data_IF_252959943158
#
_entry.id   IF_252959943158
#
_cell.length_a   1.000
_cell.length_b   1.000
_cell.length_c   1.000
_cell.angle_alpha   90.00
_cell.angle_beta   90.00
_cell.angle_gamma   90.00
#
_symmetry.space_group_name_H-M   'P 1'
#
loop_
_entity.id
_entity.type
_entity.pdbx_description
1 polymer ?
#
# COMPACT_ATOMS: atom_id res chain seq x y z
N UNK A 1 1.25 0.01 -21.19
CA UNK A 1 0.91 1.23 -20.65
C UNK A 1 1.59 1.09 -18.96
N UNK A 2 1.95 2.03 -18.76
CA UNK A 2 2.33 1.96 -17.06
C UNK A 2 1.24 1.94 -16.54
N UNK A 3 1.00 0.93 -15.37
CA UNK A 3 0.05 1.01 -14.45
C UNK A 3 0.12 1.49 -12.75
N UNK A 4 -0.53 2.82 -12.54
CA UNK A 4 0.06 3.44 -11.27
C UNK A 4 -1.64 2.96 -10.07
N UNK A 5 -1.59 2.26 -9.32
CA UNK A 5 -2.35 1.79 -8.22
C UNK A 5 -1.97 2.98 -6.73
N UNK A 6 -3.01 4.03 -6.65
CA UNK A 6 -3.37 4.32 -5.56
C UNK A 6 -4.24 3.29 -4.47
N UNK A 7 -3.33 3.65 -3.22
CA UNK A 7 -4.01 2.20 -2.11
C UNK A 7 -4.26 3.45 -1.13
N UNK A 8 -6.01 3.44 -1.03
CA UNK A 8 -6.34 4.00 0.49
C UNK A 8 -6.53 3.67 1.50
N UNK A 9 -5.50 3.47 2.10
CA UNK A 9 -5.51 3.32 3.77
C UNK A 9 -6.56 3.94 5.20
N UNK A 10 -7.29 5.20 4.17
CA UNK A 10 -7.79 6.31 5.14
C UNK A 10 -9.48 5.33 5.64
N UNK A 11 -10.15 5.10 7.08
CA UNK A 11 -11.09 4.32 7.29
C UNK A 11 -12.17 5.75 6.55
N UNK A 12 -11.79 7.13 6.78
CA UNK A 12 -12.67 7.92 6.03
C UNK A 12 -12.79 7.99 4.80
N UNK A 13 -14.13 7.95 4.05
CA UNK A 13 -14.65 8.14 2.86
C UNK A 13 -13.96 9.56 2.87
N UNK A 14 -14.04 10.16 1.29
CA UNK A 14 -13.49 11.80 1.20
C UNK A 14 -13.08 12.32 2.35
N UNK A 15 -12.11 11.59 3.03
CA UNK A 15 -11.15 12.46 3.69
C UNK A 15 -10.32 13.26 2.95
N UNK A 16 -9.03 13.51 3.55
CA UNK A 16 -8.00 14.63 3.10
C UNK A 16 -6.82 13.60 2.60
N UNK A 17 -6.83 12.33 3.22
CA UNK A 17 -6.36 11.19 2.53
C UNK A 17 -6.52 10.69 1.01
N UNK A 18 -7.85 10.98 0.91
CA UNK A 18 -8.54 10.48 -0.12
C UNK A 18 -7.86 11.63 -1.32
N UNK A 19 -8.08 12.69 -0.93
CA UNK A 19 -8.16 14.01 -1.70
C UNK A 19 -6.76 14.25 -2.44
N UNK A 20 -5.69 13.96 -1.50
CA UNK A 20 -4.46 13.67 -1.94
C UNK A 20 -3.51 12.91 -2.61
N UNK A 21 -4.68 11.50 -2.82
CA UNK A 21 -4.20 10.40 -3.36
C UNK A 21 -4.66 10.72 -4.55
N UNK A 22 -5.93 11.13 -4.67
CA UNK A 22 -6.58 11.32 -6.35
C UNK A 22 -5.78 11.82 -6.65
N UNK A 23 -5.55 13.41 -6.35
CA UNK A 23 -4.48 13.87 -7.04
C UNK A 23 -2.93 13.80 -7.38
N UNK A 24 -2.44 12.63 -6.87
CA UNK A 24 -1.54 12.09 -7.31
C UNK A 24 -1.62 11.22 -7.90
N UNK A 25 -3.26 10.49 -8.37
CA UNK A 25 -3.24 10.17 -9.74
C UNK A 25 -3.19 10.61 -10.64
N UNK A 26 -4.00 12.02 -10.87
CA UNK A 26 -4.52 12.80 -11.83
C UNK A 26 -3.36 13.09 -12.42
N UNK A 27 -2.16 13.56 -11.74
CA UNK A 27 -0.89 13.64 -11.89
C UNK A 27 -0.05 12.70 -12.76
N UNK A 28 0.19 11.90 -12.09
CA UNK A 28 0.74 10.09 -12.84
C UNK A 28 -0.75 9.98 -14.12
N UNK A 29 -1.61 10.19 -14.10
CA UNK A 29 -2.67 10.06 -15.41
C UNK A 29 -2.16 11.19 -16.43
N UNK A 30 -1.95 12.27 -16.02
CA UNK A 30 -1.58 13.29 -16.84
C UNK A 30 0.21 12.81 -17.61
N UNK A 31 0.59 12.51 -16.60
CA UNK A 31 1.96 11.46 -16.95
C UNK A 31 2.17 10.01 -18.24
N UNK A 32 0.66 10.32 -18.48
CA UNK A 32 0.69 8.96 -19.42
C UNK A 32 -0.13 7.60 -19.04
N UNK A 33 0.13 7.76 -17.73
CA UNK A 33 -0.01 6.37 -16.94
C UNK A 33 -1.64 5.74 -16.55
N UNK A 34 -1.75 4.26 -17.12
CA UNK A 34 -3.08 3.77 -16.74
C UNK A 34 -3.36 3.88 -14.88
N UNK A 35 -4.12 4.54 -14.25
CA UNK A 35 -4.61 4.85 -12.90
C UNK A 35 -6.27 4.11 -12.44
N UNK A 36 -5.63 3.58 -10.96
CA UNK A 36 -6.60 2.66 -10.03
C UNK A 36 -6.70 3.02 -9.16
N UNK A 37 -7.73 3.53 -8.19
CA UNK A 37 -7.76 3.43 -6.68
C UNK A 37 -8.15 2.69 -6.24
N UNK A 38 -7.68 1.91 -5.32
CA UNK A 38 -8.16 0.75 -4.64
C UNK A 38 -8.40 1.16 -3.23
N UNK A 39 -9.17 1.16 -2.46
CA UNK A 39 -9.95 1.76 -1.26
C UNK A 39 -10.06 0.49 -0.13
N UNK A 40 -9.85 0.63 0.88
CA UNK A 40 -9.66 -0.81 1.62
C UNK A 40 -10.90 -0.73 2.84
N UNK A 41 -11.07 0.51 3.09
CA UNK A 41 -12.15 0.67 3.95
C UNK A 41 -13.31 -0.36 4.15
N UNK A 42 -13.42 -0.57 2.75
CA UNK A 42 -14.87 -1.50 2.51
C UNK A 42 -14.37 -2.58 2.00
N UNK A 43 -13.17 -3.49 2.47
CA UNK A 43 -12.86 -4.84 2.34
C UNK A 43 -12.59 -5.57 3.93
N UNK A 44 -12.99 -6.51 3.82
CA UNK A 44 -12.62 -7.80 4.82
C UNK A 44 -11.42 -7.96 4.59
N UNK A 45 -10.49 -7.75 5.55
CA UNK A 45 -8.74 -7.61 5.79
C UNK A 45 -8.12 -8.20 6.98
N UNK A 46 -8.40 -9.61 7.06
CA UNK A 46 -7.72 -10.36 8.47
C UNK A 46 -6.53 -9.94 9.08
N UNK A 47 -6.03 -9.40 9.98
CA UNK A 47 -4.22 -9.46 10.59
C UNK A 47 -3.78 -10.93 10.03
N UNK A 48 -2.64 -10.81 9.77
CA UNK A 48 -1.41 -11.79 9.65
C UNK A 48 -1.40 -12.71 11.00
N UNK A 49 -1.57 -13.72 10.66
CA UNK A 49 -1.49 -15.00 11.93
C UNK A 49 0.01 -14.92 12.42
N UNK A 50 1.05 -15.05 11.50
CA UNK A 50 2.25 -15.39 11.78
C UNK A 50 2.69 -16.99 10.84
N UNK A 51 1.56 -17.56 10.58
CA UNK A 51 1.78 -19.27 10.23
C UNK A 51 2.79 -19.53 9.44
N UNK A 52 3.49 -18.67 8.43
CA UNK A 52 4.42 -18.90 7.50
C UNK A 52 4.19 -19.72 6.29
N UNK A 53 2.51 -19.85 5.95
CA UNK A 53 2.15 -20.66 4.70
C UNK A 53 2.56 -20.18 3.90
N UNK A 54 2.21 -19.05 3.63
CA UNK A 54 2.37 -17.98 2.71
C UNK A 54 3.89 -18.64 2.17
N UNK A 55 5.21 -18.96 3.07
CA UNK A 55 6.48 -18.61 2.98
C UNK A 55 6.45 -20.53 2.29
N UNK A 56 5.81 -21.09 2.52
CA UNK A 56 6.03 -22.90 1.90
C UNK A 56 5.18 -22.49 0.23
N UNK A 57 4.02 -22.80 0.15
CA UNK A 57 2.89 -22.21 -0.95
C UNK A 57 3.05 -20.81 -1.96
N UNK A 58 3.55 -20.41 -1.35
CA UNK A 58 3.12 -18.91 -2.25
C UNK A 58 2.06 -18.15 -2.15
N UNK A 59 1.19 -18.58 -1.38
CA UNK A 59 -0.18 -18.13 -1.36
C UNK A 59 -0.60 -17.90 0.40
N UNK A 60 -1.58 -16.88 1.02
CA UNK A 60 -1.89 -16.83 2.50
C UNK A 60 -2.64 -17.90 2.51
N UNK A 61 -3.22 -18.43 3.81
CA UNK A 61 -4.31 -19.53 4.03
C UNK A 61 -5.65 -18.66 4.44
N UNK A 62 -4.98 -17.45 4.91
CA UNK A 62 -6.59 -16.95 5.69
C UNK A 62 -7.60 -16.57 4.34
N UNK A 63 -8.95 -16.69 4.50
CA UNK A 63 -9.59 -16.43 3.45
C UNK A 63 -10.59 -14.60 4.12
N UNK A 64 -10.28 -13.91 3.02
CA UNK A 64 -10.54 -12.82 2.97
C UNK A 64 -10.07 -12.13 1.55
N UNK A 65 -10.26 -10.59 1.50
CA UNK A 65 -10.69 -9.71 -0.12
C UNK A 65 -9.09 -9.66 -0.52
N UNK A 66 -8.21 -10.45 0.87
CA UNK A 66 -6.53 -10.19 -0.01
C UNK A 66 -6.06 -10.84 -1.29
N UNK A 67 -6.51 -11.52 -1.60
CA UNK A 67 -6.21 -12.36 -2.75
C UNK A 67 -6.44 -11.38 -3.87
N UNK A 68 -7.51 -10.68 -4.03
CA UNK A 68 -7.79 -9.54 -5.03
C UNK A 68 -7.09 -8.26 -5.44
N UNK A 69 -6.42 -7.87 -3.76
CA UNK A 69 -5.49 -6.67 -3.41
C UNK A 69 -4.17 -7.55 -4.16
N UNK A 70 -4.14 -8.91 -3.56
CA UNK A 70 -2.24 -9.40 -4.12
C UNK A 70 -2.02 -9.29 -5.78
N UNK A 71 -3.28 -9.19 -6.61
CA UNK A 71 -3.30 -9.45 -8.01
C UNK A 71 -3.33 -8.04 -7.90
N UNK A 72 -4.05 -6.70 -8.13
CA UNK A 72 -3.33 -5.32 -8.03
C UNK A 72 -2.46 -5.11 -7.88
N UNK A 73 -1.68 -5.05 -6.63
CA UNK A 73 -0.32 -4.88 -6.75
C UNK A 73 0.65 -5.88 -7.65
N UNK A 74 0.06 -7.03 -8.30
CA UNK A 74 1.20 -7.08 -9.22
C UNK A 74 1.49 -6.97 -10.44
N UNK A 75 0.09 -6.59 -10.64
CA UNK A 75 -0.19 -5.67 -12.00
C UNK A 75 0.31 -4.15 -12.20
N UNK A 76 0.68 -3.76 -11.02
CA UNK A 76 1.01 -2.16 -10.81
C UNK A 76 2.14 -2.50 -11.23
N UNK A 77 2.59 -1.36 -12.01
CA UNK A 77 4.01 -1.01 -12.31
C UNK A 77 4.32 0.17 -11.33
N UNK A 78 3.72 0.98 -10.00
CA UNK A 78 3.63 1.69 -9.06
C UNK A 78 2.62 1.63 -8.14
N UNK A 79 3.14 1.78 -6.84
CA UNK A 79 2.23 2.13 -5.77
C UNK A 79 2.52 2.80 -5.16
N UNK A 80 1.12 4.09 -5.21
CA UNK A 80 1.20 5.07 -4.47
C UNK A 80 0.07 4.74 -3.31
N UNK A 81 0.73 4.99 -1.52
CA UNK A 81 0.11 4.32 -0.33
C UNK A 81 -0.32 5.96 0.51
N UNK A 82 -1.89 6.09 0.44
CA UNK A 82 -2.37 6.94 1.12
C UNK A 82 -2.27 6.88 2.75
N UNK A 83 -1.89 7.45 3.22
CA UNK A 83 -2.57 6.80 4.95
C UNK A 83 -3.06 8.15 5.92
N UNK A 84 -3.48 7.92 6.76
CA UNK A 84 -3.49 8.90 7.85
C UNK A 84 -2.42 8.76 8.78
N UNK A 85 -1.60 10.04 9.65
CA UNK A 85 -0.45 9.43 10.96
C UNK A 85 -1.92 9.53 12.40
N UNK A 86 -2.25 7.92 12.46
CA UNK A 86 -2.39 7.83 13.46
C UNK A 86 -1.49 7.00 14.47
N UNK A 87 -1.54 8.17 15.80
CA UNK A 87 -0.52 7.83 16.88
C UNK A 87 0.78 7.63 16.28
N UNK A 88 1.43 8.42 15.64
CA UNK A 88 2.27 8.82 15.60
C UNK A 88 3.04 7.65 14.09
N UNK A 89 2.13 6.99 13.15
CA UNK A 89 2.53 5.90 12.69
C UNK A 89 1.55 5.56 11.36
N UNK A 90 1.49 4.82 10.83
CA UNK A 90 0.37 4.63 9.66
C UNK A 90 -0.64 4.25 10.77
N UNK A 91 -1.95 4.18 9.96
CA UNK A 91 -3.03 3.90 10.41
C UNK A 91 -3.17 2.40 10.73
N UNK A 92 -4.13 1.52 11.92
CA UNK A 92 -3.90 0.38 11.80
C UNK A 92 -4.42 -0.70 10.44
N UNK A 93 -5.46 -0.45 9.78
CA UNK A 93 -5.61 -0.99 8.32
C UNK A 93 -4.42 -0.64 7.63
N UNK A 94 -3.86 0.09 7.27
CA UNK A 94 -2.33 0.02 6.82
C UNK A 94 -1.13 -0.62 6.99
N UNK A 95 -1.10 -0.70 8.24
CA UNK A 95 -0.58 -2.20 8.66
C UNK A 95 -1.07 -3.13 8.67
N UNK A 96 -1.93 -3.62 8.60
CA UNK A 96 -2.71 -4.71 8.63
C UNK A 96 -2.19 -5.42 6.91
N UNK A 97 -2.38 -4.56 6.26
CA UNK A 97 -2.18 -4.33 4.86
C UNK A 97 -0.93 -5.23 4.66
N UNK A 98 0.35 -4.03 4.87
CA UNK A 98 1.52 -4.27 5.11
C UNK A 98 1.92 -5.43 5.47
N UNK A 99 1.49 -6.06 6.35
CA UNK A 99 1.73 -7.58 7.27
C UNK A 99 1.66 -8.28 6.70
N UNK A 100 0.54 -8.41 5.55
CA UNK A 100 -0.19 -9.45 4.74
C UNK A 100 0.26 -9.46 3.43
N UNK A 101 0.99 -7.90 2.91
CA UNK A 101 2.05 -8.28 1.84
C UNK A 101 3.35 -9.43 2.48
N UNK A 102 3.51 -9.94 3.25
CA UNK A 102 4.41 -10.83 3.45
C UNK A 102 4.35 -12.06 2.96
N UNK A 103 3.41 -12.63 2.29
CA UNK A 103 2.89 -13.54 1.28
C UNK A 103 3.71 -13.28 -0.20
N UNK A 104 3.83 -11.79 -0.51
CA UNK A 104 4.75 -11.47 -1.64
C UNK A 104 6.29 -11.22 -1.74
N UNK A 105 6.85 -11.34 -0.39
CA UNK A 105 8.01 -11.52 -0.44
C UNK A 105 8.84 -12.70 -1.23
N UNK A 106 8.02 -13.91 -0.95
CA UNK A 106 8.62 -15.04 -1.60
C UNK A 106 9.05 -14.80 -2.63
N UNK A 107 10.02 -14.81 -3.66
CA UNK A 107 9.92 -14.83 -4.85
C UNK A 107 10.40 -12.94 -5.33
N UNK A 108 10.65 -11.91 -4.40
CA UNK A 108 10.19 -10.57 -4.47
C UNK A 108 9.61 -9.81 -5.61
N UNK A 109 8.53 -10.89 -5.35
CA UNK A 109 7.38 -10.85 -6.34
C UNK A 109 6.71 -8.77 -6.69
N UNK A 110 7.35 -8.20 -5.96
CA UNK A 110 7.04 -6.63 -6.09
C UNK A 110 8.47 -5.78 -6.26
N UNK A 111 9.50 -6.52 -6.69
CA UNK A 111 10.98 -6.07 -6.75
C UNK A 111 10.84 -5.11 -8.18
N UNK A 112 11.08 -3.95 -8.40
CA UNK A 112 11.56 -3.52 -9.64
C UNK A 112 10.25 -2.55 -9.15
N UNK A 113 9.35 -2.34 -8.68
CA UNK A 113 7.89 -1.61 -8.85
C UNK A 113 8.42 0.02 -7.88
N UNK A 114 7.65 0.91 -8.49
CA UNK A 114 7.98 2.22 -7.66
C UNK A 114 7.07 2.30 -6.60
N UNK A 115 7.48 2.78 -5.25
CA UNK A 115 6.49 2.97 -4.24
C UNK A 115 6.82 4.39 -4.28
N UNK A 116 5.44 4.90 -4.00
CA UNK A 116 5.52 6.37 -2.78
C UNK A 116 4.40 6.73 -1.74
N UNK A 117 4.91 7.42 -0.98
CA UNK A 117 3.77 7.53 0.20
C UNK A 117 3.39 8.47 0.27
N UNK A 118 1.98 8.91 0.72
CA UNK A 118 1.28 10.22 1.01
C UNK A 118 0.33 9.72 2.59
N UNK A 119 0.93 10.84 3.56
CA UNK A 119 0.98 10.84 5.00
C UNK A 119 -0.05 12.26 5.01
N UNK A 120 -0.87 11.81 6.18
CA UNK A 120 -2.00 12.87 6.29
C UNK A 120 -1.90 12.76 7.69
N UNK A 121 -1.75 14.04 8.48
CA UNK A 121 -1.62 14.29 10.05
C UNK A 121 -2.02 15.52 9.96
N UNK A 122 -2.81 15.56 11.77
CA UNK A 122 -2.89 17.02 12.38
C UNK A 122 -1.83 18.29 13.08
N UNK A 123 -0.72 17.08 12.88
CA UNK A 123 0.69 17.97 13.03
C UNK A 123 1.72 17.02 13.38
N UNK A 124 1.70 15.99 13.69
CA UNK A 124 2.98 15.57 13.73
C UNK A 124 3.02 13.84 13.50
N UNK A 125 4.06 13.15 13.63
CA UNK A 125 4.27 11.66 13.12
C UNK A 125 4.21 10.99 11.81
N UNK A 126 4.91 12.00 10.52
CA UNK A 126 4.93 11.66 9.75
C UNK A 126 6.13 10.79 9.13
N UNK A 127 7.13 11.13 10.04
CA UNK A 127 8.33 10.19 10.33
C UNK A 127 8.03 8.68 10.32
N UNK A 128 7.05 8.27 11.16
CA UNK A 128 6.71 6.79 12.29
C UNK A 128 6.02 5.97 10.71
N UNK A 129 5.16 7.28 9.78
CA UNK A 129 4.99 6.60 8.36
C UNK A 129 6.00 6.32 7.08
N UNK A 130 7.06 7.36 7.44
CA UNK A 130 8.06 7.22 6.45
C UNK A 130 9.11 6.40 6.48
N UNK A 131 9.08 5.77 7.83
CA UNK A 131 10.28 4.81 7.92
C UNK A 131 9.81 3.60 7.56
N UNK A 132 8.04 3.38 8.18
CA UNK A 132 7.39 1.69 7.45
C UNK A 132 7.23 2.16 6.48
N UNK A 133 7.12 2.91 5.34
CA UNK A 133 6.87 2.42 4.45
C UNK A 133 8.95 2.11 3.35
N UNK A 134 9.38 3.01 3.89
CA UNK A 134 11.13 2.70 3.30
C UNK A 134 11.56 1.19 4.09
N UNK A 135 11.23 0.98 5.07
CA UNK A 135 10.87 -0.79 5.64
C UNK A 135 9.95 -1.25 4.66
N UNK A 136 9.38 -1.27 3.98
CA UNK A 136 8.60 -2.14 3.44
C UNK A 136 8.57 -1.98 1.97
N UNK A 137 8.83 -1.34 1.01
CA UNK A 137 9.67 -0.91 -0.31
C UNK A 137 10.37 -1.75 -0.05
N UNK A 138 11.80 -1.56 1.02
CA UNK A 138 13.39 -1.92 0.85
C UNK A 138 13.16 -3.43 0.85
N UNK A 139 12.16 -3.88 1.97
CA UNK A 139 12.06 -5.53 2.13
C UNK A 139 11.45 -6.27 0.77
N UNK A 140 10.65 -5.47 -0.25
CA UNK A 140 10.41 -5.86 -1.36
C UNK A 140 11.19 -5.59 -2.62
N UNK A 141 12.11 -4.99 -2.38
CA UNK A 141 13.40 -4.38 -3.33
C UNK A 141 12.88 -3.27 -4.20
N UNK A 142 11.61 -2.59 -3.99
CA UNK A 142 10.62 -1.60 -4.73
C UNK A 142 11.71 -0.31 -4.71
N UNK A 143 11.68 0.41 -5.72
CA UNK A 143 12.29 1.92 -6.09
C UNK A 143 11.57 2.40 -5.03
N UNK A 144 11.47 3.11 -4.10
CA UNK A 144 11.18 4.23 -3.48
C UNK A 144 11.18 5.52 -4.01
N UNK A 145 10.02 6.24 -4.55
CA UNK A 145 9.81 7.69 -4.93
C UNK A 145 9.82 8.92 -3.87
N UNK A 146 9.68 9.69 -3.75
CA UNK A 146 9.76 10.94 -2.67
C UNK A 146 8.05 10.61 -1.70
N UNK A 147 7.99 11.19 -0.23
CA UNK A 147 7.08 11.06 0.30
C UNK A 147 6.36 12.71 0.39
N UNK A 148 5.48 12.11 0.69
CA UNK A 148 4.19 13.35 0.75
C UNK A 148 3.62 13.72 1.76
#
# INVERSE_FOLDING_TARGET
>A
MTKVLGVLCSPRKGGNTEILLKEALAGAAEGGAETELLTIYDKDIKPCDGCYACQKTGKCRIKDDMPGIYDKFLEADGLIWGTPVYYFNVAAQTKILIDRCFALSKGTRLANKVGGAISVAASLGHQGVWNTFLSFFSVHHMLAADFV
#
